data_IF_685368017026
#
_entry.id   IF_685368017026
#
_cell.length_a   1.000
_cell.length_b   1.000
_cell.length_c   1.000
_cell.angle_alpha   90.00
_cell.angle_beta   90.00
_cell.angle_gamma   90.00
#
_symmetry.space_group_name_H-M   'P 1'
#
loop_
_entity.id
_entity.type
_entity.pdbx_description
1 polymer ?
#
# COMPACT_ATOMS: atom_id res chain seq x y z
N UNK A 1 26.80 -25.47 13.54
CA UNK A 1 26.80 -24.13 12.60
C UNK A 1 25.44 -23.06 13.38
N UNK A 2 25.75 -22.16 13.66
CA UNK A 2 24.78 -20.98 14.18
C UNK A 2 23.67 -20.77 12.76
N UNK A 3 22.21 -21.43 13.57
CA UNK A 3 21.48 -21.20 12.82
C UNK A 3 21.34 -19.23 12.38
N UNK A 4 21.75 -19.08 11.20
CA UNK A 4 21.62 -17.91 10.11
C UNK A 4 20.27 -17.45 10.88
N UNK A 5 20.04 -15.79 11.32
CA UNK A 5 18.76 -15.18 11.67
C UNK A 5 18.37 -14.98 9.88
N UNK A 6 16.79 -15.50 10.05
CA UNK A 6 16.38 -15.79 8.91
C UNK A 6 16.07 -14.13 7.97
N UNK A 7 16.19 -14.06 7.28
CA UNK A 7 16.20 -12.49 6.79
C UNK A 7 14.91 -11.66 6.65
N UNK A 8 13.85 -12.51 6.90
CA UNK A 8 12.41 -11.81 6.58
C UNK A 8 11.37 -11.92 8.00
N UNK A 9 11.15 -10.89 8.36
CA UNK A 9 10.11 -11.02 9.09
C UNK A 9 9.10 -11.59 8.81
N UNK A 10 8.41 -10.74 8.24
CA UNK A 10 7.07 -10.99 7.31
C UNK A 10 6.82 -10.62 5.76
N UNK A 11 5.83 -11.05 5.39
CA UNK A 11 5.45 -11.73 4.00
C UNK A 11 4.23 -12.05 3.84
N UNK A 12 3.62 -10.92 3.01
CA UNK A 12 1.87 -10.78 2.73
C UNK A 12 1.99 -10.56 1.41
N UNK A 13 0.78 -11.51 0.94
CA UNK A 13 0.37 -11.65 0.19
C UNK A 13 -1.15 -10.73 -0.48
N UNK A 14 -1.60 -10.02 -1.09
CA UNK A 14 -3.17 -9.24 -0.87
C UNK A 14 -3.36 -9.34 -2.64
N UNK A 15 -4.78 -9.67 -2.82
CA UNK A 15 -5.13 -9.47 -3.72
C UNK A 15 -6.07 -8.14 -4.19
N UNK A 16 -5.46 -7.58 -5.07
CA UNK A 16 -6.53 -6.22 -5.86
C UNK A 16 -7.57 -6.79 -6.96
N UNK A 17 -9.02 -6.05 -6.73
CA UNK A 17 -10.24 -6.66 -7.45
C UNK A 17 -9.37 -5.70 -8.82
N UNK A 18 -8.61 -5.12 -9.17
CA UNK A 18 -8.32 -4.93 -10.21
C UNK A 18 -7.08 -5.63 -11.17
N UNK A 19 -7.18 -6.62 -10.55
CA UNK A 19 -6.48 -7.60 -11.18
C UNK A 19 -4.91 -7.88 -10.99
N UNK A 20 -4.90 -7.76 -10.44
CA UNK A 20 -2.93 -7.78 -9.94
C UNK A 20 -2.91 -8.25 -8.36
N UNK A 21 -1.81 -8.95 -8.10
CA UNK A 21 -1.42 -9.71 -6.92
C UNK A 21 -0.30 -8.41 -6.07
N UNK A 22 -0.45 -8.13 -4.61
CA UNK A 22 0.97 -7.34 -4.41
C UNK A 22 1.19 -7.96 -3.18
N UNK A 23 2.43 -8.40 -3.19
CA UNK A 23 3.37 -9.46 -2.03
C UNK A 23 3.99 -7.72 -1.66
N UNK A 24 3.79 -7.66 -0.21
CA UNK A 24 4.60 -7.15 0.74
C UNK A 24 5.94 -7.82 1.61
N UNK A 25 6.32 -7.43 2.16
CA UNK A 25 7.61 -7.93 2.80
C UNK A 25 8.43 -6.72 3.32
N UNK A 26 8.91 -7.77 5.31
CA UNK A 26 9.79 -6.84 5.71
C UNK A 26 10.71 -7.63 6.05
N UNK A 27 12.34 -7.29 6.06
CA UNK A 27 13.37 -7.88 6.44
C UNK A 27 12.93 -7.75 8.44
N UNK A 28 14.32 -8.74 8.90
CA UNK A 28 14.03 -8.99 9.84
C UNK A 28 15.35 -7.76 10.52
N UNK A 29 15.11 -7.13 11.89
CA UNK A 29 15.70 -5.69 12.20
C UNK A 29 17.31 -6.33 12.47
N UNK A 30 17.22 -7.65 13.02
CA UNK A 30 18.19 -8.33 13.21
C UNK A 30 19.44 -9.04 12.16
N UNK A 31 19.01 -8.97 10.98
CA UNK A 31 19.60 -9.05 9.57
C UNK A 31 20.60 -8.49 9.38
N UNK A 32 21.83 -8.89 9.17
CA UNK A 32 22.99 -7.62 9.07
C UNK A 32 23.64 -7.99 8.24
N UNK A 33 23.90 -9.32 7.03
CA UNK A 33 24.19 -9.20 5.78
C UNK A 33 24.15 -7.77 5.12
N UNK A 34 25.56 -7.33 4.60
CA UNK A 34 26.23 -6.29 3.80
C UNK A 34 25.03 -6.08 2.95
N UNK A 35 24.39 -4.59 2.77
CA UNK A 35 24.20 -4.57 1.25
C UNK A 35 25.03 -4.18 0.11
N UNK A 36 24.34 -3.88 -1.28
CA UNK A 36 22.82 -3.84 -1.86
C UNK A 36 22.07 -4.79 -1.73
N UNK A 37 20.83 -4.95 -1.43
CA UNK A 37 19.80 -6.18 -1.44
C UNK A 37 19.19 -5.89 -2.88
N UNK A 38 18.83 -7.02 -3.37
CA UNK A 38 18.22 -7.74 -4.92
C UNK A 38 17.17 -8.08 -4.41
N UNK A 39 15.74 -7.67 -4.53
CA UNK A 39 14.38 -8.81 -4.05
C UNK A 39 14.07 -9.31 -5.52
N UNK A 40 13.84 -10.37 -5.87
CA UNK A 40 12.80 -11.25 -6.86
C UNK A 40 11.72 -11.90 -6.48
N UNK A 41 10.36 -11.48 -6.89
CA UNK A 41 9.34 -12.42 -6.65
C UNK A 41 9.36 -12.99 -7.51
N UNK A 42 9.00 -14.53 -6.79
CA UNK A 42 8.92 -15.46 -7.65
C UNK A 42 7.29 -15.89 -7.14
N UNK A 43 7.30 -16.88 -8.21
CA UNK A 43 5.88 -17.70 -7.90
C UNK A 43 5.43 -19.13 -8.99
N UNK A 44 5.11 -19.88 -7.64
CA UNK A 44 5.01 -21.26 -8.13
C UNK A 44 2.80 -21.92 -7.80
N UNK A 45 2.67 -23.14 -8.40
CA UNK A 45 1.65 -23.17 -7.71
C UNK A 45 2.06 -24.87 -6.94
N UNK A 46 3.14 -24.77 -6.28
CA UNK A 46 4.17 -26.03 -5.84
C UNK A 46 4.92 -24.92 -4.80
N UNK A 47 4.41 -24.96 -3.34
CA UNK A 47 4.68 -24.30 -2.07
C UNK A 47 6.38 -25.37 -1.63
N UNK A 48 6.68 -26.44 -1.91
CA UNK A 48 7.65 -27.08 -1.37
C UNK A 48 8.66 -27.42 -2.44
N UNK A 49 8.54 -27.62 -3.61
CA UNK A 49 9.58 -27.73 -4.64
C UNK A 49 10.03 -25.73 -5.07
N UNK A 50 11.64 -25.72 -4.81
CA UNK A 50 12.33 -24.59 -4.68
C UNK A 50 12.27 -24.43 -6.19
N UNK A 51 12.50 -25.35 -6.73
CA UNK A 51 12.73 -26.07 -8.42
C UNK A 51 12.02 -25.14 -9.53
N UNK A 52 10.29 -25.25 -8.90
CA UNK A 52 9.70 -24.82 -9.72
C UNK A 52 9.01 -23.42 -9.34
N UNK A 53 9.31 -22.51 -8.61
CA UNK A 53 9.10 -20.96 -8.43
C UNK A 53 9.40 -20.25 -9.60
N UNK A 54 8.99 -19.80 -10.66
CA UNK A 54 9.87 -18.62 -11.76
C UNK A 54 9.54 -17.33 -10.67
N UNK A 55 10.63 -16.66 -11.80
CA UNK A 55 10.29 -15.25 -11.64
C UNK A 55 9.36 -14.39 -12.22
N UNK A 56 9.06 -13.69 -11.50
CA UNK A 56 7.66 -12.70 -11.82
C UNK A 56 8.08 -11.19 -12.09
N UNK A 57 9.08 -11.14 -11.09
CA UNK A 57 9.71 -9.54 -11.12
C UNK A 57 10.91 -9.54 -10.39
N UNK A 58 11.82 -8.27 -10.54
CA UNK A 58 12.96 -7.45 -9.86
C UNK A 58 12.03 -6.42 -8.94
N UNK A 59 12.11 -6.14 -7.90
CA UNK A 59 11.53 -4.95 -7.27
C UNK A 59 12.93 -4.35 -7.35
N UNK A 60 12.80 -2.36 -7.52
CA UNK A 60 13.82 -1.63 -7.35
C UNK A 60 14.89 -1.85 -6.10
N UNK A 61 15.92 -1.30 -6.17
CA UNK A 61 16.61 -1.06 -4.26
C UNK A 61 15.76 -0.47 -3.67
N UNK A 62 15.75 -1.06 -2.47
CA UNK A 62 14.92 -0.13 -1.13
C UNK A 62 13.18 -0.42 -1.55
N UNK A 63 13.16 -1.09 -2.42
CA UNK A 63 11.65 -1.37 -2.61
C UNK A 63 10.98 -2.84 -2.18
N UNK A 64 10.02 -2.40 -0.79
CA UNK A 64 10.14 -3.61 -0.34
C UNK A 64 8.26 -4.48 -0.73
N UNK A 65 8.07 -3.96 -2.17
CA UNK A 65 6.99 -4.59 -2.25
C UNK A 65 7.07 -5.23 -3.91
N UNK A 66 6.36 -5.86 -4.51
CA UNK A 66 6.32 -5.84 -6.09
C UNK A 66 4.31 -6.56 -6.10
N UNK A 67 4.27 -6.30 -7.41
CA UNK A 67 3.11 -6.50 -7.96
C UNK A 67 3.24 -7.41 -9.16
N UNK A 68 2.59 -8.39 -8.98
CA UNK A 68 2.25 -9.25 -9.65
C UNK A 68 1.01 -8.94 -10.86
N UNK A 69 1.41 -8.29 -12.07
CA UNK A 69 -0.27 -8.24 -12.95
C UNK A 69 -0.70 -8.70 -13.59
N UNK A 70 0.10 -10.06 -14.04
CA UNK A 70 -0.95 -11.13 -14.74
C UNK A 70 -1.91 -11.59 -13.51
N UNK A 71 -3.14 -11.70 -14.22
CA UNK A 71 -4.23 -12.61 -13.79
C UNK A 71 -4.09 -13.81 -13.49
N UNK A 72 -3.46 -13.96 -12.39
CA UNK A 72 -3.50 -15.43 -12.17
C UNK A 72 -4.68 -16.37 -11.80
N UNK A 73 -5.64 -17.39 -12.69
CA UNK A 73 -7.11 -17.89 -12.68
C UNK A 73 -6.51 -18.59 -11.26
N UNK A 74 -6.82 -18.00 -9.88
CA UNK A 74 -7.32 -19.11 -8.83
C UNK A 74 -8.65 -20.79 -9.28
N UNK A 75 -7.82 -20.97 -10.03
CA UNK A 75 -8.58 -22.42 -9.90
C UNK A 75 -9.10 -23.04 -9.12
N UNK A 76 -10.61 -23.81 -8.88
CA UNK A 76 -10.67 -24.70 -7.84
C UNK A 76 -10.12 -25.94 -7.00
N UNK A 77 -8.55 -25.78 -7.89
CA UNK A 77 -7.81 -27.56 -7.69
C UNK A 77 -6.56 -26.69 -7.55
N UNK A 78 -5.84 -25.70 -7.62
CA UNK A 78 -4.31 -25.01 -7.52
C UNK A 78 -4.41 -23.89 -7.21
N UNK A 79 -4.18 -23.85 -5.88
CA UNK A 79 -3.04 -22.28 -4.92
C UNK A 79 -2.08 -21.88 -5.75
N UNK A 80 -2.06 -20.56 -5.71
CA UNK A 80 -0.52 -19.87 -6.20
C UNK A 80 0.09 -19.35 -5.07
N UNK A 81 0.97 -19.77 -5.01
CA UNK A 81 2.03 -19.43 -3.75
C UNK A 81 2.80 -18.49 -4.72
N UNK A 82 3.84 -17.21 -3.49
CA UNK A 82 4.33 -16.15 -3.96
C UNK A 82 5.87 -16.55 -2.81
N UNK A 83 6.75 -16.53 -2.84
CA UNK A 83 7.73 -16.29 -2.60
C UNK A 83 9.10 -14.65 -2.92
N UNK A 84 9.56 -14.28 -1.50
CA UNK A 84 10.64 -13.56 -2.24
C UNK A 84 12.06 -13.93 -2.21
N UNK A 85 12.77 -13.68 -3.11
CA UNK A 85 14.39 -14.02 -2.94
C UNK A 85 15.03 -12.82 -2.76
N UNK A 86 15.70 -13.04 -1.36
CA UNK A 86 16.22 -11.78 -1.57
C UNK A 86 18.44 -12.45 -2.06
N UNK A 87 18.89 -11.59 -2.20
CA UNK A 87 20.57 -11.38 -3.43
C UNK A 87 20.96 -10.24 -2.51
N UNK A 88 21.87 -10.65 -1.20
CA UNK A 88 23.17 -9.74 -0.82
C UNK A 88 24.62 -10.48 -1.59
N UNK A 89 25.33 -9.08 -1.40
CA UNK A 89 26.87 -9.99 -2.20
C UNK A 89 27.44 -10.96 -1.40
N UNK A 90 26.98 -11.74 -0.10
CA UNK A 90 27.22 -12.92 0.19
C UNK A 90 26.81 -14.02 0.07
N UNK A 91 25.38 -13.40 -0.11
CA UNK A 91 24.43 -15.38 -0.18
C UNK A 91 23.24 -14.61 -0.87
N UNK A 92 22.48 -16.09 -1.44
CA UNK A 92 21.28 -15.75 -1.34
C UNK A 92 19.86 -16.92 -0.20
N UNK A 93 18.75 -15.60 -0.04
CA UNK A 93 17.83 -15.96 0.52
C UNK A 93 17.00 -16.40 0.24
N UNK A 94 15.67 -17.33 0.79
CA UNK A 94 14.32 -17.51 0.57
C UNK A 94 13.77 -17.14 1.28
N UNK A 95 12.30 -16.04 1.37
CA UNK A 95 10.80 -16.24 2.18
C UNK A 95 10.11 -17.63 2.31
N UNK A 96 9.68 -17.82 3.38
CA UNK A 96 8.21 -18.46 3.36
C UNK A 96 7.70 -18.61 2.16
N UNK A 97 6.97 -19.74 1.53
CA UNK A 97 6.04 -19.23 0.73
C UNK A 97 4.29 -18.97 1.35
N UNK A 98 3.97 -18.06 0.75
CA UNK A 98 2.44 -17.19 1.17
C UNK A 98 1.89 -17.24 0.06
N UNK A 99 0.24 -18.20 0.62
CA UNK A 99 -0.74 -17.77 -0.57
C UNK A 99 -1.37 -16.36 -0.41
N UNK A 100 -2.22 -16.54 -1.27
CA UNK A 100 -3.21 -14.80 -1.06
C UNK A 100 -4.31 -15.10 0.04
N UNK A 101 -4.73 -14.28 0.81
CA UNK A 101 -5.36 -14.32 1.81
C UNK A 101 -7.09 -14.80 1.72
N UNK A 102 -7.33 -14.03 -0.23
CA UNK A 102 -8.46 -14.50 -0.02
C UNK A 102 -7.91 -15.02 -1.74
N UNK A 103 -8.90 -16.76 -1.58
CA UNK A 103 -9.35 -17.05 -2.82
C UNK A 103 -10.96 -16.90 -3.13
N UNK A 104 -10.56 -16.36 -4.76
CA UNK A 104 -11.49 -15.51 -5.27
C UNK A 104 -12.18 -16.57 -6.19
N UNK A 105 -13.41 -16.76 -6.15
CA UNK A 105 -14.18 -17.56 -7.10
C UNK A 105 -14.26 -17.01 -8.43
N UNK A 106 -13.60 -17.03 -9.94
CA UNK A 106 -13.58 -16.61 -11.09
C UNK A 106 -14.92 -15.98 -11.50
N UNK A 107 -16.08 -16.82 -11.24
CA UNK A 107 -17.21 -15.78 -11.58
C UNK A 107 -17.38 -14.32 -10.80
N UNK A 108 -17.34 -14.38 -9.51
CA UNK A 108 -17.24 -13.58 -8.64
C UNK A 108 -16.16 -12.42 -9.09
N UNK A 109 -15.15 -12.95 -9.43
CA UNK A 109 -14.10 -11.95 -9.79
C UNK A 109 -14.60 -11.28 -11.24
N UNK A 110 -15.00 -11.96 -12.11
CA UNK A 110 -15.78 -11.24 -13.64
C UNK A 110 -16.62 -10.56 -13.44
N UNK A 111 -17.77 -10.50 -12.68
CA UNK A 111 -18.66 -9.76 -12.05
C UNK A 111 -18.12 -8.19 -11.56
N UNK A 112 -17.01 -8.52 -10.43
CA UNK A 112 -16.80 -7.50 -9.71
C UNK A 112 -15.69 -6.60 -10.65
N UNK A 113 -14.99 -7.17 -11.60
CA UNK A 113 -14.31 -6.93 -12.83
C UNK A 113 -15.10 -5.92 -14.01
N UNK A 114 -16.08 -6.30 -14.25
CA UNK A 114 -17.13 -5.52 -15.21
C UNK A 114 -17.82 -4.11 -14.31
N UNK A 115 -18.18 -4.50 -12.96
CA UNK A 115 -18.68 -3.39 -12.15
C UNK A 115 -18.00 -2.30 -11.90
N UNK A 116 -16.48 -2.63 -11.34
CA UNK A 116 -15.48 -1.99 -11.81
C UNK A 116 -14.93 -1.00 -12.87
N UNK A 117 -14.77 -1.29 -14.26
CA UNK A 117 -14.73 -1.14 -15.04
C UNK A 117 -15.57 0.01 -15.42
N UNK A 118 -16.61 -0.25 -15.52
CA UNK A 118 -17.92 0.05 -15.55
C UNK A 118 -17.41 1.82 -14.67
N UNK A 119 -17.53 1.56 -13.63
CA UNK A 119 -17.35 2.58 -11.76
C UNK A 119 -16.05 3.10 -12.68
N UNK A 120 -14.96 2.95 -12.99
CA UNK A 120 -14.05 3.32 -13.48
C UNK A 120 -13.91 4.40 -14.66
N UNK A 121 -15.31 3.89 -15.24
CA UNK A 121 -15.40 4.53 -16.66
C UNK A 121 -16.32 6.18 -16.43
N UNK A 122 -17.48 5.53 -15.46
CA UNK A 122 -18.10 6.76 -14.70
C UNK A 122 -17.12 7.81 -13.88
N UNK A 123 -15.89 7.55 -13.19
CA UNK A 123 -15.24 8.49 -13.00
C UNK A 123 -14.38 9.15 -13.53
N UNK A 124 -13.92 8.51 -14.27
CA UNK A 124 -12.95 9.04 -15.32
C UNK A 124 -13.77 9.88 -16.36
N UNK A 125 -14.61 9.79 -16.83
CA UNK A 125 -15.97 11.05 -17.23
C UNK A 125 -16.16 11.58 -16.85
N UNK A 126 -16.81 11.29 -16.09
CA UNK A 126 -18.14 12.66 -15.20
C UNK A 126 -18.07 12.94 -13.85
N UNK A 127 -17.73 11.74 -12.91
CA UNK A 127 -17.52 12.29 -11.64
C UNK A 127 -15.82 12.66 -10.97
N UNK A 128 -14.59 11.95 -11.64
CA UNK A 128 -13.43 11.53 -11.02
C UNK A 128 -12.54 13.37 -11.16
N UNK A 129 -12.15 13.65 -10.04
CA UNK A 129 -11.30 15.08 -10.28
C UNK A 129 -10.08 14.68 -10.82
N UNK A 130 -9.36 15.54 -12.08
CA UNK A 130 -8.11 15.16 -12.55
C UNK A 130 -6.92 15.35 -11.59
N UNK A 131 -5.65 14.54 -12.06
CA UNK A 131 -4.63 14.87 -11.01
C UNK A 131 -4.55 14.64 -9.59
N UNK A 132 -5.50 13.69 -9.68
CA UNK A 132 -5.27 13.59 -7.89
C UNK A 132 -4.53 12.27 -7.66
N UNK A 133 -3.07 11.68 -6.93
CA UNK A 133 -2.73 10.87 -6.76
C UNK A 133 -2.76 10.57 -5.17
N UNK A 134 -2.30 9.09 -5.16
CA UNK A 134 -2.66 8.67 -3.54
C UNK A 134 -0.99 8.38 -3.51
N UNK A 135 -0.33 8.72 -2.02
CA UNK A 135 0.87 7.91 -1.51
C UNK A 135 0.80 7.13 -0.48
N UNK A 136 1.06 5.77 -0.74
CA UNK A 136 0.96 5.14 0.27
C UNK A 136 1.77 4.57 1.01
N UNK A 137 1.53 5.30 2.30
CA UNK A 137 1.94 5.00 3.53
C UNK A 137 2.46 3.60 3.56
N UNK A 138 4.50 3.67 3.77
CA UNK A 138 5.01 2.40 4.07
C UNK A 138 4.96 1.60 5.61
N UNK A 139 4.16 0.62 5.17
CA UNK A 139 4.04 -0.34 6.71
C UNK A 139 5.05 -1.18 6.72
N UNK A 140 6.02 -1.54 5.89
CA UNK A 140 6.92 -2.66 5.69
C UNK A 140 8.07 -1.72 4.74
N UNK A 141 9.74 -2.61 5.05
CA UNK A 141 10.55 -2.57 4.97
C UNK A 141 11.26 -1.79 5.95
N UNK A 142 12.37 -0.95 5.97
CA UNK A 142 13.47 -0.98 6.71
C UNK A 142 13.34 0.14 7.55
N UNK A 143 13.27 0.36 9.30
CA UNK A 143 13.26 1.16 9.83
C UNK A 143 13.68 2.48 9.83
N UNK A 144 13.17 3.66 9.84
CA UNK A 144 14.22 4.93 9.93
C UNK A 144 15.16 4.54 11.28
N UNK A 145 16.44 4.90 11.11
CA UNK A 145 17.40 4.93 11.47
C UNK A 145 17.56 6.26 12.53
N UNK A 146 16.77 7.18 12.66
CA UNK A 146 16.70 8.52 13.15
C UNK A 146 15.68 7.87 14.47
N UNK A 147 14.27 7.77 13.97
CA UNK A 147 12.93 7.94 14.82
C UNK A 147 12.36 6.81 14.96
N UNK A 148 12.88 5.34 14.53
CA UNK A 148 11.98 4.41 15.09
C UNK A 148 12.29 3.97 16.58
N UNK A 149 11.56 3.68 16.80
CA UNK A 149 11.44 2.92 18.16
C UNK A 149 11.71 1.50 17.88
N UNK A 150 12.98 0.90 18.69
CA UNK A 150 13.54 -0.62 18.30
C UNK A 150 12.60 -1.47 18.65
N UNK A 151 11.71 -1.10 19.53
CA UNK A 151 10.81 -2.19 20.65
C UNK A 151 9.27 -2.12 19.69
N UNK A 152 8.70 -0.70 19.95
CA UNK A 152 7.50 -0.88 19.14
C UNK A 152 7.26 -0.49 17.60
N UNK A 153 8.33 -0.62 16.78
CA UNK A 153 8.01 -0.75 15.65
C UNK A 153 7.17 0.85 14.77
N UNK A 154 7.42 1.66 15.79
CA UNK A 154 6.57 2.98 15.86
C UNK A 154 7.66 4.31 15.70
N UNK A 155 7.12 4.99 14.92
CA UNK A 155 7.80 6.15 14.99
C UNK A 155 7.74 7.27 16.53
N UNK A 156 9.08 7.48 16.98
CA UNK A 156 9.06 8.58 18.27
C UNK A 156 8.81 10.15 17.86
N UNK A 157 9.10 10.28 16.76
CA UNK A 157 8.79 11.59 16.05
C UNK A 157 7.66 11.80 14.91
N UNK A 158 6.79 11.68 14.82
CA UNK A 158 6.05 12.46 13.87
C UNK A 158 5.98 13.20 12.43
N UNK A 159 7.40 14.13 13.16
CA UNK A 159 7.74 14.92 12.07
C UNK A 159 9.31 14.62 11.68
N UNK A 160 9.59 13.52 11.69
CA UNK A 160 11.03 13.26 11.28
C UNK A 160 10.96 13.40 9.65
N UNK A 161 12.12 13.97 9.45
CA UNK A 161 12.38 14.43 7.82
C UNK A 161 12.63 12.96 6.97
N UNK A 162 13.09 11.43 7.77
CA UNK A 162 13.52 10.51 7.03
C UNK A 162 12.67 9.92 6.91
N UNK A 163 11.92 9.78 7.64
CA UNK A 163 10.64 8.80 7.80
C UNK A 163 9.56 9.21 7.53
N UNK A 164 9.04 10.59 7.27
CA UNK A 164 7.76 11.39 7.09
C UNK A 164 6.68 11.19 7.95
N UNK A 165 6.93 10.61 9.57
CA UNK A 165 6.37 9.74 10.40
C UNK A 165 5.81 8.84 10.15
N UNK A 166 6.55 8.01 9.38
CA UNK A 166 5.94 6.21 9.23
C UNK A 166 6.85 5.32 9.96
N UNK A 167 7.78 5.71 10.54
CA UNK A 167 8.91 4.58 11.15
C UNK A 167 9.42 4.24 10.17
N UNK A 168 9.38 4.01 8.80
CA UNK A 168 9.88 3.31 7.70
C UNK A 168 10.94 4.56 6.83
N UNK A 169 11.97 4.31 6.45
CA UNK A 169 12.74 5.11 5.70
C UNK A 169 12.09 5.40 4.53
N UNK A 170 12.11 6.68 4.16
CA UNK A 170 11.34 7.54 2.96
C UNK A 170 9.92 7.04 2.51
N UNK A 171 9.31 6.90 4.27
CA UNK A 171 8.05 7.56 4.43
C UNK A 171 6.88 6.76 3.39
N UNK A 172 6.94 7.22 2.77
CA UNK A 172 5.75 7.22 1.17
C UNK A 172 6.55 6.26 -0.01
N UNK A 173 5.13 5.51 -0.27
CA UNK A 173 5.90 4.72 -2.03
C UNK A 173 5.41 5.96 -2.70
N UNK A 174 6.02 6.20 -4.05
CA UNK A 174 5.78 6.58 -5.20
C UNK A 174 4.32 7.14 -5.40
N UNK A 175 4.06 8.02 -5.70
CA UNK A 175 2.29 8.78 -6.26
C UNK A 175 1.84 7.80 -7.13
N UNK A 176 0.95 7.19 -7.20
CA UNK A 176 -0.05 6.55 -8.01
C UNK A 176 -1.34 7.05 -7.93
N UNK A 177 -1.44 7.53 -9.43
CA UNK A 177 -2.74 8.19 -9.34
C UNK A 177 -4.05 7.41 -9.51
N UNK A 178 -4.73 8.32 -9.07
CA UNK A 178 -6.21 7.66 -8.12
C UNK A 178 -7.71 8.25 -8.67
N UNK A 179 -8.10 7.83 -8.95
CA UNK A 179 -9.98 8.24 -9.46
C UNK A 179 -10.67 8.82 -8.04
N UNK A 180 -10.64 10.30 -7.37
CA UNK A 180 -11.75 10.36 -6.61
C UNK A 180 -12.77 11.25 -6.90
N UNK A 181 -13.72 10.67 -6.36
CA UNK A 181 -14.84 11.89 -6.92
C UNK A 181 -15.11 12.67 -5.15
N UNK A 182 -15.34 14.14 -5.33
CA UNK A 182 -15.33 14.20 -4.30
C UNK A 182 -17.33 15.13 -4.22
N UNK A 183 -17.82 14.70 -3.62
CA UNK A 183 -19.42 15.46 -3.27
C UNK A 183 -19.23 16.51 -3.63
N UNK A 184 -20.59 17.16 -4.61
CA UNK A 184 -20.47 18.77 -4.54
C UNK A 184 -21.68 18.99 -3.44
N UNK A 185 -21.97 18.67 -2.60
CA UNK A 185 -22.13 19.11 -1.31
C UNK A 185 -21.36 19.46 -0.92
N UNK A 186 -21.21 20.90 0.30
CA UNK A 186 -20.65 21.31 0.83
C UNK A 186 -20.74 21.20 2.34
N UNK A 187 -21.02 20.14 2.41
CA UNK A 187 -20.73 19.80 4.06
C UNK A 187 -19.78 19.05 4.56
N UNK A 188 -18.94 20.27 4.55
CA UNK A 188 -17.97 20.39 5.64
C UNK A 188 -18.18 20.04 6.91
N UNK A 189 -18.08 18.80 7.37
CA UNK A 189 -18.33 18.48 8.80
C UNK A 189 -17.05 19.46 9.44
N UNK A 190 -17.13 19.75 10.31
CA UNK A 190 -16.46 20.52 11.18
C UNK A 190 -16.23 19.58 12.24
N UNK A 191 -15.14 18.55 12.22
CA UNK A 191 -15.02 18.13 13.58
C UNK A 191 -14.62 18.85 14.72
N UNK A 192 -14.35 19.26 15.91
CA UNK A 192 -14.00 20.19 16.79
C UNK A 192 -13.28 18.35 17.35
N UNK A 193 -12.11 18.53 17.02
CA UNK A 193 -11.13 17.30 17.96
C UNK A 193 -10.31 18.32 18.90
N UNK A 194 -11.22 17.92 20.57
CA UNK A 194 -10.50 18.71 20.90
C UNK A 194 -9.58 17.98 21.65
N UNK A 195 -8.58 18.23 21.78
CA UNK A 195 -7.15 17.89 22.34
C UNK A 195 -6.74 18.36 23.51
N UNK A 196 -6.54 18.61 24.20
CA UNK A 196 -5.92 18.59 25.63
C UNK A 196 -5.96 20.10 26.00
N UNK A 197 -5.30 20.78 25.10
CA UNK A 197 -5.07 22.34 25.49
C UNK A 197 -4.76 23.05 23.73
N UNK A 198 -5.13 22.59 23.00
CA UNK A 198 -5.72 23.20 21.47
C UNK A 198 -6.33 22.90 20.81
N UNK A 199 -7.67 23.10 20.55
CA UNK A 199 -8.44 23.57 19.33
C UNK A 199 -8.17 23.55 18.03
N UNK A 200 -7.06 22.37 17.52
CA UNK A 200 -7.76 22.65 16.21
C UNK A 200 -9.02 22.27 15.23
N UNK A 201 -9.30 23.20 14.78
CA UNK A 201 -10.58 22.88 13.48
C UNK A 201 -9.42 21.77 12.65
N UNK A 202 -10.13 20.83 12.65
CA UNK A 202 -9.36 19.75 11.36
C UNK A 202 -11.00 20.26 10.50
N UNK A 203 -10.42 20.50 9.22
CA UNK A 203 -11.50 20.92 8.18
C UNK A 203 -12.04 19.07 7.28
N UNK A 204 -12.94 18.45 7.70
CA UNK A 204 -12.70 16.77 7.33
C UNK A 204 -13.63 16.74 5.80
N UNK A 205 -13.29 16.09 4.87
CA UNK A 205 -13.98 16.24 3.62
C UNK A 205 -13.76 14.90 3.17
N UNK A 206 -15.58 14.36 2.75
CA UNK A 206 -16.11 13.30 2.33
C UNK A 206 -15.08 12.88 0.76
N UNK A 207 -15.05 11.82 0.36
CA UNK A 207 -14.64 11.46 -1.22
C UNK A 207 -15.01 10.18 -1.01
N UNK A 208 -15.29 9.77 -2.39
CA UNK A 208 -15.36 8.58 -2.93
C UNK A 208 -14.12 8.22 -3.91
N UNK A 209 -13.70 6.86 -3.70
CA UNK A 209 -12.53 6.33 -4.19
C UNK A 209 -12.76 4.86 -4.79
N UNK A 210 -12.25 4.56 -5.93
CA UNK A 210 -12.52 3.42 -6.97
C UNK A 210 -11.22 2.61 -6.56
N UNK A 211 -11.19 1.84 -6.48
CA UNK A 211 -10.25 0.52 -7.24
C UNK A 211 -9.71 0.29 -5.79
N UNK A 212 -8.43 0.60 -5.86
CA UNK A 212 -7.07 0.50 -4.87
C UNK A 212 -7.29 0.47 -3.38
N UNK A 213 -7.26 0.14 -2.31
CA UNK A 213 -6.98 -0.37 -1.23
C UNK A 213 -6.77 0.85 -0.92
N UNK A 214 -7.12 1.95 -0.40
CA UNK A 214 -7.03 3.40 0.51
C UNK A 214 -6.87 2.20 1.75
N UNK A 215 -5.45 3.23 2.60
CA UNK A 215 -5.65 2.46 3.89
C UNK A 215 -5.78 3.42 4.76
N UNK A 216 -6.57 3.64 6.10
CA UNK A 216 -6.24 5.09 6.77
C UNK A 216 -4.46 4.96 7.04
N UNK A 217 -4.72 6.66 6.98
CA UNK A 217 -3.19 6.87 6.87
C UNK A 217 -2.21 7.45 5.88
N UNK A 218 -2.82 6.76 4.71
CA UNK A 218 -2.47 6.79 2.92
C UNK A 218 -2.54 8.75 3.20
N UNK A 219 -1.80 9.02 1.90
CA UNK A 219 -1.82 10.41 2.12
C UNK A 219 -2.81 10.87 0.36
N UNK A 220 -3.70 11.52 0.07
CA UNK A 220 -4.16 12.35 -1.15
C UNK A 220 -3.92 13.20 -1.35
N UNK A 221 -2.97 13.67 -2.53
CA UNK A 221 -2.51 14.70 -2.95
C UNK A 221 -3.26 14.91 -4.07
N UNK A 222 -4.16 15.88 -4.48
CA UNK A 222 -4.66 17.38 -5.27
C UNK A 222 -3.90 18.05 -5.95
N UNK A 223 -3.33 17.90 -6.65
CA UNK A 223 -1.91 18.31 -7.67
C UNK A 223 -2.54 19.87 -8.18
N UNK A 224 -3.69 19.80 -8.32
CA UNK A 224 -4.65 20.92 -9.38
C UNK A 224 -4.75 21.92 -8.17
N UNK A 225 -5.19 21.73 -6.36
CA UNK A 225 -4.74 22.60 -5.56
C UNK A 225 -3.69 22.88 -4.82
N UNK A 226 -2.71 21.39 -4.90
CA UNK A 226 -1.88 21.57 -4.14
C UNK A 226 -1.82 21.01 -2.70
N UNK A 227 -3.17 20.61 -2.33
CA UNK A 227 -3.75 19.86 -0.65
C UNK A 227 -3.00 18.56 -1.27
N UNK A 228 -3.34 18.21 0.36
CA UNK A 228 -2.75 17.07 0.96
C UNK A 228 -3.58 16.80 2.11
N UNK A 229 -4.16 15.62 1.36
CA UNK A 229 -5.18 15.35 2.59
C UNK A 229 -4.94 13.55 3.55
N UNK A 230 -4.50 13.57 4.52
CA UNK A 230 -4.66 12.32 5.22
C UNK A 230 -6.25 11.73 5.32
N UNK A 231 -6.11 9.73 5.03
CA UNK A 231 -6.94 9.42 5.03
C UNK A 231 -7.13 9.04 6.48
N UNK A 232 -8.42 9.71 7.05
CA UNK A 232 -8.45 8.84 8.53
C UNK A 232 -9.46 7.95 8.63
N UNK A 233 -10.51 7.73 7.61
CA UNK A 233 -11.73 6.34 8.27
C UNK A 233 -12.08 5.74 6.67
N UNK A 234 -11.99 4.92 6.56
CA UNK A 234 -12.99 4.28 5.07
C UNK A 234 -13.94 3.44 5.42
N UNK A 235 -14.89 3.67 4.74
CA UNK A 235 -16.56 2.82 4.92
C UNK A 235 -16.41 2.23 2.96
N UNK A 236 -16.60 0.77 3.61
CA UNK A 236 -16.85 0.22 1.86
C UNK A 236 -18.52 0.67 1.69
N UNK A 237 -18.54 1.16 0.43
CA UNK A 237 -20.06 1.98 0.27
C UNK A 237 -20.29 0.54 -0.89
N UNK A 238 -19.60 -0.06 -1.74
CA UNK A 238 -20.07 -1.17 -3.20
C UNK A 238 -19.59 -2.15 -2.65
N UNK A 239 -19.76 -3.77 -2.11
CA UNK A 239 -19.27 -4.60 -1.96
C UNK A 239 -19.58 -5.61 -3.23
N UNK A 240 -19.13 -6.29 -3.87
CA UNK A 240 -19.32 -7.30 -4.84
C UNK A 240 -18.74 -8.83 -4.19
N UNK A 241 -19.66 -9.51 -3.50
CA UNK A 241 -19.24 -10.80 -3.11
C UNK A 241 -17.90 -10.57 -2.08
N UNK A 242 -17.94 -9.93 -1.16
CA UNK A 242 -16.41 -9.20 -0.49
C UNK A 242 -15.10 -8.47 -1.62
N UNK A 243 -15.67 -7.92 -2.59
CA UNK A 243 -15.03 -6.90 -3.03
C UNK A 243 -15.50 -5.92 -3.19
N UNK A 244 -14.04 -5.28 -2.20
CA UNK A 244 -14.92 -3.49 -2.18
C UNK A 244 -14.36 -3.03 -3.65
N UNK A 245 -15.68 -2.43 -4.38
CA UNK A 245 -15.36 -1.87 -5.34
C UNK A 245 -15.76 0.26 -5.20
N UNK A 246 -16.50 0.47 -4.74
CA UNK A 246 -16.18 1.87 -3.75
C UNK A 246 -15.90 2.04 -2.49
N UNK A 247 -14.89 2.95 -1.85
CA UNK A 247 -14.92 2.96 -0.83
C UNK A 247 -15.07 4.41 -0.87
N UNK A 248 -16.17 5.10 0.54
CA UNK A 248 -16.17 6.40 0.96
C UNK A 248 -14.75 6.55 1.51
N UNK A 249 -14.06 7.26 1.79
CA UNK A 249 -13.37 8.16 2.57
C UNK A 249 -13.22 9.29 3.38
N UNK A 250 -13.26 9.50 4.18
CA UNK A 250 -13.09 10.51 5.58
C UNK A 250 -11.78 10.91 4.97
N UNK A 251 -11.36 12.61 4.75
CA UNK A 251 -10.08 12.67 4.10
C UNK A 251 -9.81 14.35 5.22
N UNK A 252 -8.93 13.84 6.32
CA UNK A 252 -8.27 15.11 7.10
C UNK A 252 -7.38 16.06 6.19
N UNK A 253 -7.65 17.15 6.24
CA UNK A 253 -6.52 18.54 5.40
C UNK A 253 -5.54 18.41 6.37
N UNK A 254 -4.31 18.28 5.49
CA UNK A 254 -3.02 18.56 6.42
C UNK A 254 -2.62 20.07 6.09
N UNK A 255 -2.12 20.43 7.12
CA UNK A 255 -1.71 21.81 7.63
C UNK A 255 -0.47 21.75 6.39
N UNK A 256 -0.25 23.05 5.86
CA UNK A 256 0.82 23.03 5.03
C UNK A 256 2.28 22.77 5.53
N UNK A 257 2.24 23.06 7.21
CA UNK A 257 3.50 23.15 8.04
C UNK A 257 3.85 21.68 8.06
N UNK A 258 2.74 20.36 7.71
CA UNK A 258 2.99 19.30 7.87
C UNK A 258 4.42 18.63 7.21
N UNK A 259 4.89 17.52 7.69
CA UNK A 259 6.44 16.71 6.96
C UNK A 259 6.08 16.55 5.52
N UNK A 260 4.91 15.80 5.54
CA UNK A 260 4.25 15.33 4.32
C UNK A 260 3.99 16.04 2.95
N UNK A 261 4.52 17.62 3.21
CA UNK A 261 4.48 18.63 1.92
C UNK A 261 5.91 18.57 1.37
N UNK A 262 6.70 17.99 2.08
CA UNK A 262 8.01 17.95 1.69
C UNK A 262 8.42 16.62 0.46
N UNK A 263 7.32 15.60 0.64
CA UNK A 263 7.47 14.56 -0.53
C UNK A 263 7.06 15.36 -1.85
N UNK A 264 8.63 15.38 -2.86
CA UNK A 264 8.59 15.64 -3.77
C UNK A 264 7.89 15.58 -4.46
N UNK A 265 6.93 16.72 -5.35
CA UNK A 265 6.32 16.43 -6.43
C UNK A 265 6.61 15.97 -7.84
N UNK A 266 5.56 14.45 -8.30
CA UNK A 266 5.94 13.90 -9.34
C UNK A 266 6.42 14.83 -10.81
N UNK A 267 7.56 14.65 -11.31
CA UNK A 267 7.62 14.40 -12.85
C UNK A 267 7.32 16.50 -13.18
N UNK A 268 7.87 16.92 -12.63
CA UNK A 268 8.57 18.26 -13.42
C UNK A 268 9.77 18.05 -14.43
#
# INVERSE_FOLDING_TARGET
MPQGIEPFEKLKASYSPQGYSRVEWDLNPLFTDPGPYYFTLQGSYHPVETSNFSNIGIAAVNTYFLTDDETRLYGKEMDWFYRVKLQTALRTYYSPSVTLDTSVDYRTWRVAREVLRKETLRFSKFAGMPDTYLLKRKRYGAKCTRCADPLLDEPLDGRCPVCLGTGKTGGYFSAVPVLIEFPVSNEIEKINIEYASTTSQGTTQNCRVIGDPVVSQDVIWDKGSGRRYIVHEITELVTIRGYNIISAVNLRLAPYSDVIYTIPEIGT
#
